data_IF_672666635557
#
_entry.id   IF_672666635557
#
_cell.length_a   1.000
_cell.length_b   1.000
_cell.length_c   1.000
_cell.angle_alpha   90.00
_cell.angle_beta   90.00
_cell.angle_gamma   90.00
#
_symmetry.space_group_name_H-M   'P 1'
#
loop_
_entity.id
_entity.type
_entity.pdbx_description
1 polymer ?
#
# COMPACT_ATOMS: atom_id res chain seq x y z
N UNK A 1 20.91 8.99 13.92
CA UNK A 1 19.97 9.32 14.72
C UNK A 1 18.43 9.31 14.44
N UNK A 2 17.66 8.82 15.02
CA UNK A 2 16.09 9.08 14.62
C UNK A 2 15.36 10.12 14.93
N UNK A 3 14.68 10.80 14.15
CA UNK A 3 13.65 12.18 14.32
C UNK A 3 12.21 11.26 14.05
N UNK A 4 11.69 11.30 15.10
CA UNK A 4 10.25 10.91 14.54
C UNK A 4 9.42 12.31 15.07
N UNK A 5 8.05 12.13 14.31
CA UNK A 5 7.10 12.95 14.48
C UNK A 5 7.52 14.46 13.85
N UNK A 6 7.88 14.31 12.92
CA UNK A 6 7.71 15.15 11.78
C UNK A 6 7.50 14.96 10.43
N UNK A 7 6.67 15.99 10.11
CA UNK A 7 6.02 15.41 8.47
C UNK A 7 6.73 16.42 7.19
N UNK A 8 7.59 15.50 6.49
CA UNK A 8 8.28 15.95 5.16
C UNK A 8 7.33 16.97 4.79
N UNK A 9 7.36 18.87 4.54
CA UNK A 9 6.55 19.24 3.69
C UNK A 9 7.38 19.55 2.51
N UNK A 10 8.18 19.67 2.13
CA UNK A 10 8.85 20.58 0.99
C UNK A 10 10.02 20.11 0.86
N UNK A 11 11.02 19.70 0.06
CA UNK A 11 12.69 19.71 -0.95
C UNK A 11 12.38 21.23 -1.40
N UNK A 12 13.81 21.88 -0.81
CA UNK A 12 13.95 23.25 -1.71
C UNK A 12 15.17 22.47 -2.04
N UNK A 13 14.88 22.59 -3.81
CA UNK A 13 15.74 22.36 -4.75
C UNK A 13 16.88 23.50 -5.37
N UNK A 14 18.01 23.81 -5.62
CA UNK A 14 18.57 24.56 -5.69
C UNK A 14 19.24 24.01 -6.97
N UNK A 15 19.30 24.70 -8.18
CA UNK A 15 20.07 23.98 -9.87
C UNK A 15 19.40 22.40 -9.70
N UNK A 16 20.62 21.48 -9.39
CA UNK A 16 20.29 19.94 -9.29
C UNK A 16 20.68 19.31 -8.42
N UNK A 17 20.26 19.81 -7.12
CA UNK A 17 20.61 19.46 -5.91
C UNK A 17 19.34 20.14 -4.61
N UNK A 18 19.11 18.84 -4.00
CA UNK A 18 18.75 19.14 -2.66
C UNK A 18 19.14 20.17 -1.84
N UNK A 19 19.00 21.42 -1.54
CA UNK A 19 19.55 21.91 -0.94
C UNK A 19 19.23 21.92 0.73
N UNK A 20 17.71 21.46 1.08
CA UNK A 20 17.30 21.05 2.58
C UNK A 20 15.94 20.42 2.45
N UNK A 21 15.62 20.13 3.23
CA UNK A 21 14.36 19.37 3.58
C UNK A 21 13.55 20.32 4.34
N UNK A 22 12.44 20.60 3.79
CA UNK A 22 11.54 21.54 5.09
C UNK A 22 10.26 20.77 5.31
N UNK A 23 10.10 20.80 6.95
CA UNK A 23 9.42 19.81 7.38
C UNK A 23 8.50 20.72 8.80
N UNK A 24 7.57 19.78 8.98
CA UNK A 24 6.83 20.57 10.84
C UNK A 24 6.60 18.96 11.21
N UNK A 25 7.04 19.79 12.75
CA UNK A 25 6.66 18.73 13.85
C UNK A 25 5.68 18.71 14.00
N UNK A 26 5.07 17.19 14.15
CA UNK A 26 3.64 16.83 14.75
C UNK A 26 3.16 16.91 16.22
N UNK A 27 2.18 16.78 16.49
CA UNK A 27 1.49 17.17 18.16
C UNK A 27 2.03 15.65 18.25
N UNK A 28 1.53 15.41 19.78
CA UNK A 28 2.07 13.97 20.79
C UNK A 28 1.60 12.95 20.62
N UNK A 29 0.59 12.99 19.70
CA UNK A 29 -0.25 11.79 19.03
C UNK A 29 0.46 11.46 17.82
N UNK A 30 0.86 12.61 16.92
CA UNK A 30 2.08 12.46 15.73
C UNK A 30 0.90 12.60 14.52
N UNK A 31 -0.14 13.34 14.87
CA UNK A 31 -1.01 13.24 13.43
C UNK A 31 -0.85 14.64 12.93
N UNK A 32 -1.16 15.97 14.08
CA UNK A 32 -1.53 16.92 13.66
C UNK A 32 -0.28 18.38 13.51
N UNK A 33 -0.44 18.55 12.36
CA UNK A 33 1.16 19.28 12.49
C UNK A 33 1.18 20.71 12.94
N UNK A 34 2.18 21.20 14.04
CA UNK A 34 2.55 21.96 14.92
C UNK A 34 3.23 23.56 14.16
N UNK A 35 2.49 24.27 15.04
CA UNK A 35 3.24 25.75 14.56
C UNK A 35 4.90 25.64 14.54
N UNK A 36 6.08 24.63 14.56
CA UNK A 36 6.80 24.28 14.75
C UNK A 36 7.70 23.71 13.35
N UNK A 37 8.85 24.40 12.81
CA UNK A 37 9.19 24.26 11.61
C UNK A 37 10.69 23.36 11.85
N UNK A 38 10.62 22.14 10.88
CA UNK A 38 12.05 21.71 10.96
C UNK A 38 12.85 22.00 9.81
N UNK A 39 14.29 22.42 9.80
CA UNK A 39 14.67 21.99 9.17
C UNK A 39 15.91 20.94 8.69
N UNK A 40 15.82 20.57 7.79
CA UNK A 40 17.23 19.27 7.81
C UNK A 40 18.10 19.45 6.81
N UNK A 41 19.12 20.01 6.99
CA UNK A 41 20.43 19.53 5.46
C UNK A 41 21.35 18.26 5.86
N UNK A 42 21.41 17.28 4.73
CA UNK A 42 22.14 16.43 4.57
C UNK A 42 22.80 16.45 2.88
N UNK A 43 24.19 15.67 3.01
CA UNK A 43 24.53 15.10 1.61
C UNK A 43 23.78 14.21 1.16
N UNK A 44 22.68 13.58 1.78
CA UNK A 44 22.15 13.30 0.23
C UNK A 44 20.52 12.62 1.03
N UNK A 45 19.65 12.93 0.25
CA UNK A 45 17.92 12.83 0.57
C UNK A 45 17.51 11.43 -0.02
N UNK A 46 17.11 10.71 1.00
CA UNK A 46 15.90 9.48 0.55
C UNK A 46 14.78 9.50 0.57
N UNK A 47 13.97 9.70 0.06
CA UNK A 47 12.60 9.44 -0.04
C UNK A 47 12.23 8.12 -0.20
N UNK A 48 11.44 8.18 0.90
CA UNK A 48 11.08 6.31 1.04
C UNK A 48 9.74 6.70 1.52
N UNK A 49 8.86 7.64 1.05
CA UNK A 49 7.33 7.85 1.90
C UNK A 49 6.26 6.70 1.17
N UNK A 50 6.24 5.87 0.64
CA UNK A 50 5.97 4.98 -0.17
C UNK A 50 5.11 5.47 -1.47
N UNK A 51 4.38 4.54 -2.45
CA UNK A 51 4.12 5.06 -3.88
C UNK A 51 3.02 6.37 -3.83
N UNK A 52 2.70 6.67 -3.05
CA UNK A 52 1.29 7.84 -2.08
C UNK A 52 2.22 9.05 -2.05
N UNK A 53 3.11 9.08 -0.70
CA UNK A 53 4.20 10.00 0.12
C UNK A 53 5.10 10.54 -0.72
N UNK A 54 5.83 9.92 -1.28
CA UNK A 54 7.05 10.04 -2.07
C UNK A 54 6.73 10.94 -3.28
N UNK A 55 5.48 10.39 -4.54
CA UNK A 55 4.88 11.81 -5.16
C UNK A 55 4.63 12.51 -4.98
N UNK A 56 3.49 12.50 -3.89
CA UNK A 56 2.89 13.92 -3.55
C UNK A 56 4.34 15.15 -3.01
N UNK A 57 5.41 14.71 -2.29
CA UNK A 57 5.92 15.11 -1.56
C UNK A 57 7.05 15.80 -3.03
N UNK A 58 7.30 15.43 -3.82
CA UNK A 58 8.16 15.70 -4.93
C UNK A 58 7.77 16.72 -5.98
N UNK A 59 5.89 15.95 -5.94
CA UNK A 59 4.48 17.16 -6.74
C UNK A 59 4.61 18.87 -5.84
N UNK A 60 4.86 18.74 -4.49
CA UNK A 60 4.88 19.92 -3.76
C UNK A 60 5.72 20.38 -4.07
N UNK A 61 7.15 19.73 -4.20
CA UNK A 61 8.48 20.35 -4.11
C UNK A 61 8.75 21.27 -5.03
N UNK A 62 8.15 20.72 -6.40
CA UNK A 62 8.57 21.30 -7.65
C UNK A 62 9.60 20.57 -8.31
N UNK A 63 9.86 18.84 -7.92
CA UNK A 63 10.52 18.34 -8.15
C UNK A 63 10.49 18.06 -10.06
N UNK A 64 12.26 18.27 -10.76
CA UNK A 64 12.34 17.82 -11.96
C UNK A 64 11.50 16.73 -12.26
N UNK A 65 10.48 16.47 -13.30
CA UNK A 65 10.03 15.73 -13.80
C UNK A 65 10.21 15.56 -15.27
N UNK A 66 10.79 14.96 -16.15
CA UNK A 66 11.82 15.31 -17.18
C UNK A 66 10.58 14.81 -18.06
N UNK A 67 10.04 13.39 -17.86
CA UNK A 67 9.28 12.62 -18.74
C UNK A 67 7.41 12.99 -17.81
N UNK A 68 7.80 13.52 -17.53
CA UNK A 68 6.05 14.13 -16.59
C UNK A 68 5.34 12.67 -15.89
N UNK A 69 6.02 12.22 -15.17
CA UNK A 69 5.58 10.73 -14.60
C UNK A 69 5.37 10.48 -13.18
N UNK A 70 5.85 11.79 -12.69
CA UNK A 70 5.78 11.87 -11.23
C UNK A 70 4.07 11.94 -10.51
N UNK A 71 3.43 10.92 -9.55
CA UNK A 71 2.60 10.75 -9.25
C UNK A 71 1.47 10.34 -10.38
N UNK A 72 1.74 9.97 -11.62
CA UNK A 72 1.17 8.89 -12.93
C UNK A 72 1.36 8.03 -12.37
N UNK A 73 0.57 6.59 -13.13
CA UNK A 73 1.06 5.82 -13.26
C UNK A 73 0.76 4.58 -11.96
N UNK A 74 0.29 5.12 -11.24
CA UNK A 74 -0.10 4.17 -9.76
C UNK A 74 -1.12 3.33 -9.65
N UNK A 75 -0.21 1.74 -9.86
CA UNK A 75 -0.76 1.05 -9.94
C UNK A 75 -1.22 0.09 -8.68
N UNK A 76 -2.22 -0.15 -8.36
CA UNK A 76 -2.79 -0.98 -7.37
C UNK A 76 -2.36 -2.42 -7.03
N UNK A 77 -3.45 -2.99 -6.09
CA UNK A 77 -2.53 -4.36 -6.26
C UNK A 77 -4.31 -5.17 -6.22
N UNK A 78 -5.02 -5.18 -7.37
CA UNK A 78 -6.07 -5.35 -7.17
C UNK A 78 -6.52 -6.98 -6.91
N UNK A 79 -7.57 -7.55 -5.80
CA UNK A 79 -7.04 -8.38 -5.21
C UNK A 79 -8.20 -9.50 -5.14
N UNK A 80 -8.57 -10.59 -6.16
CA UNK A 80 -9.87 -11.41 -5.84
C UNK A 80 -9.35 -12.58 -4.68
N UNK A 81 -10.28 -12.48 -3.81
CA UNK A 81 -10.62 -13.83 -2.79
C UNK A 81 -11.22 -15.21 -3.71
N UNK A 82 -10.87 -15.97 -3.15
CA UNK A 82 -11.57 -17.18 -3.17
C UNK A 82 -11.10 -18.04 -2.10
N UNK A 83 -12.54 -18.84 -1.99
CA UNK A 83 -12.12 -20.06 -0.54
C UNK A 83 -12.60 -21.12 -0.99
N UNK A 84 -12.18 -22.25 -0.37
CA UNK A 84 -12.59 -23.71 -0.67
C UNK A 84 -13.14 -24.17 1.10
N UNK A 85 -13.75 -25.39 1.23
CA UNK A 85 -14.33 -26.08 1.58
C UNK A 85 -13.37 -26.97 1.47
N UNK A 86 -12.10 -28.10 1.78
CA UNK A 86 -11.54 -28.95 1.42
C UNK A 86 -12.12 -30.19 2.53
N UNK A 87 -11.84 -31.42 2.11
CA UNK A 87 -12.29 -32.46 2.12
C UNK A 87 -11.55 -32.63 3.53
N UNK A 88 -10.17 -32.58 4.16
CA UNK A 88 -9.28 -32.63 5.05
C UNK A 88 -9.08 -31.76 6.08
N UNK A 89 -8.54 -31.61 6.90
CA UNK A 89 -8.26 -30.54 7.80
C UNK A 89 -6.97 -29.42 6.99
N UNK A 90 -7.25 -28.62 7.01
CA UNK A 90 -6.29 -27.23 6.34
C UNK A 90 -5.48 -26.29 7.70
N UNK A 91 -6.32 -26.04 8.38
CA UNK A 91 -6.03 -25.32 9.28
C UNK A 91 -4.80 -23.91 8.84
N UNK A 92 -5.37 -23.20 8.06
CA UNK A 92 -5.07 -21.67 6.83
C UNK A 92 -4.71 -20.76 8.16
N UNK A 93 -5.39 -20.59 9.10
CA UNK A 93 -5.15 -19.75 10.17
C UNK A 93 -3.61 -19.88 10.89
N UNK A 94 -2.81 -21.35 10.91
CA UNK A 94 -1.51 -21.86 11.50
C UNK A 94 -0.60 -21.84 10.57
N UNK A 95 0.76 -21.40 11.11
CA UNK A 95 1.85 -21.14 10.52
C UNK A 95 2.12 -20.15 9.90
N UNK A 96 3.00 -20.14 9.72
CA UNK A 96 3.85 -18.36 8.45
C UNK A 96 2.48 -18.42 7.13
N UNK A 97 2.48 -17.21 7.26
CA UNK A 97 1.30 -16.55 6.29
C UNK A 97 2.26 -16.61 5.23
N UNK A 98 1.58 -16.94 3.76
CA UNK A 98 1.45 -16.59 2.27
C UNK A 98 3.52 -17.35 2.25
N UNK A 99 3.57 -18.54 2.52
CA UNK A 99 4.95 -18.96 2.29
C UNK A 99 4.78 -19.50 1.19
N UNK A 100 3.31 -20.14 0.57
CA UNK A 100 3.03 -20.80 -1.07
C UNK A 100 2.39 -19.96 -2.07
N UNK A 101 3.36 -19.91 -3.22
CA UNK A 101 2.69 -18.85 -4.34
C UNK A 101 2.85 -19.97 -5.62
N UNK A 102 2.10 -19.47 -6.43
CA UNK A 102 2.03 -19.40 -7.87
C UNK A 102 2.18 -18.75 -8.98
N UNK A 103 3.26 -18.09 -9.54
CA UNK A 103 3.72 -16.81 -10.48
C UNK A 103 3.03 -17.65 -11.73
N UNK A 104 2.75 -18.98 -12.27
CA UNK A 104 2.38 -19.67 -13.48
C UNK A 104 1.96 -18.55 -14.45
N UNK A 105 0.40 -17.97 -14.00
CA UNK A 105 -0.04 -16.87 -14.56
C UNK A 105 0.54 -15.52 -14.59
N UNK A 106 1.64 -15.29 -14.53
CA UNK A 106 1.87 -13.70 -14.42
C UNK A 106 2.16 -13.21 -15.56
N UNK A 107 3.46 -14.11 -16.25
CA UNK A 107 4.42 -14.07 -17.53
C UNK A 107 4.11 -14.55 -18.65
N UNK A 108 2.61 -15.19 -18.57
CA UNK A 108 2.12 -15.42 -20.01
C UNK A 108 1.51 -14.40 -21.00
N UNK A 109 0.76 -13.68 -19.71
CA UNK A 109 0.76 -12.15 -21.29
C UNK A 109 1.58 -10.94 -21.50
N UNK A 110 1.39 -10.61 -22.94
CA UNK A 110 2.69 -9.30 -22.97
C UNK A 110 1.78 -8.23 -22.15
N UNK A 111 3.12 -7.03 -22.13
CA UNK A 111 2.75 -5.92 -21.31
C UNK A 111 1.38 -5.25 -21.73
N UNK A 112 1.13 -5.37 -22.92
CA UNK A 112 -0.16 -5.00 -23.34
C UNK A 112 -1.73 -5.58 -23.47
N UNK A 113 -0.94 -6.77 -23.05
CA UNK A 113 -2.23 -8.03 -23.64
C UNK A 113 -3.19 -7.66 -21.67
N UNK A 114 -4.32 -8.58 -21.84
CA UNK A 114 -4.64 -9.28 -20.62
C UNK A 114 -4.38 -9.22 -19.55
N UNK A 115 -4.80 -8.83 -18.20
CA UNK A 115 -3.71 -9.25 -16.93
C UNK A 115 -3.52 -10.12 -16.04
N UNK A 116 -2.39 -10.60 -16.56
CA UNK A 116 -1.91 -11.75 -15.73
C UNK A 116 -2.25 -11.81 -14.05
N UNK A 117 -1.96 -13.17 -13.46
CA UNK A 117 -2.24 -12.80 -11.89
C UNK A 117 -1.39 -13.60 -11.52
N UNK A 118 -1.34 -13.71 -10.43
CA UNK A 118 -0.48 -14.50 -9.30
C UNK A 118 -1.20 -15.21 -8.40
N UNK A 119 -0.82 -15.82 -7.56
CA UNK A 119 -1.56 -17.20 -6.58
C UNK A 119 -0.92 -17.41 -5.64
N UNK A 120 -2.20 -16.63 -4.10
CA UNK A 120 -1.04 -16.34 -3.04
C UNK A 120 -2.17 -17.42 -1.79
N UNK A 121 -1.56 -18.12 -1.06
CA UNK A 121 -2.72 -19.14 -0.21
C UNK A 121 -2.33 -17.91 1.26
N UNK A 122 -2.74 -17.05 1.16
CA UNK A 122 -3.14 -16.00 2.63
C UNK A 122 -3.42 -16.65 3.78
N UNK A 123 -3.28 -16.34 4.64
CA UNK A 123 -3.48 -16.88 6.82
C UNK A 123 -4.76 -16.68 7.04
N UNK A 124 -5.86 -17.55 7.10
CA UNK A 124 -6.91 -17.36 7.13
C UNK A 124 -7.58 -17.23 8.67
N UNK A 125 -6.79 -16.09 9.35
CA UNK A 125 -7.04 -15.48 10.22
C UNK A 125 -8.46 -16.05 10.86
N UNK A 126 -9.18 -16.36 11.89
CA UNK A 126 -10.25 -16.52 12.57
C UNK A 126 -11.60 -14.98 12.55
N UNK A 127 -10.73 -14.40 12.83
CA UNK A 127 -11.19 -12.36 13.11
C UNK A 127 -11.80 -12.08 11.55
N UNK A 128 -10.71 -12.56 10.33
CA UNK A 128 -11.19 -12.49 9.05
C UNK A 128 -11.82 -13.11 8.26
N UNK A 129 -11.88 -14.46 8.83
CA UNK A 129 -13.35 -15.66 8.63
C UNK A 129 -13.87 -14.61 8.94
N UNK A 130 -14.37 -14.57 10.36
CA UNK A 130 -15.71 -14.10 10.70
C UNK A 130 -16.27 -12.96 9.69
N UNK A 131 -15.24 -11.36 9.70
CA UNK A 131 -15.92 -10.56 8.83
C UNK A 131 -15.95 -10.55 7.32
N UNK A 132 -15.50 -11.58 6.73
CA UNK A 132 -15.85 -11.72 4.89
C UNK A 132 -16.48 -12.94 4.86
N UNK A 133 -16.87 -14.01 6.12
CA UNK A 133 -17.65 -15.41 5.47
C UNK A 133 -18.82 -14.73 5.38
N UNK A 134 -19.96 -15.24 4.31
CA UNK A 134 -21.30 -14.92 4.44
C UNK A 134 -22.13 -14.81 5.39
N UNK A 135 -23.29 -14.58 5.59
CA UNK A 135 -24.77 -14.70 6.19
C UNK A 135 -24.19 -14.32 7.94
N UNK A 136 -25.34 -14.51 8.76
CA UNK A 136 -25.17 -13.90 10.19
C UNK A 136 -26.12 -14.79 10.94
N UNK A 137 -25.86 -15.10 12.24
CA UNK A 137 -26.62 -15.96 13.29
C UNK A 137 -25.80 -17.43 12.85
N UNK A 138 -26.84 -18.69 12.70
CA UNK A 138 -26.80 -19.94 12.65
C UNK A 138 -26.42 -20.29 11.43
N UNK A 139 -26.46 -19.44 10.54
CA UNK A 139 -25.84 -19.60 9.15
C UNK A 139 -24.18 -19.07 8.89
N UNK A 140 -24.04 -18.10 9.39
CA UNK A 140 -22.41 -17.81 9.39
C UNK A 140 -21.60 -18.70 10.78
N UNK A 141 -22.70 -19.06 12.18
CA UNK A 141 -22.02 -19.94 12.87
C UNK A 141 -21.53 -21.42 12.33
N UNK A 142 -22.19 -22.02 11.28
CA UNK A 142 -21.85 -23.18 10.72
C UNK A 142 -20.42 -23.09 9.78
N UNK A 143 -20.33 -21.63 9.28
CA UNK A 143 -19.23 -21.66 8.56
C UNK A 143 -18.08 -21.39 9.22
N UNK A 144 -18.28 -21.21 10.36
CA UNK A 144 -17.13 -20.75 11.35
C UNK A 144 -16.63 -22.06 11.72
N UNK A 145 -17.94 -22.85 12.07
CA UNK A 145 -17.60 -24.37 12.65
C UNK A 145 -16.31 -24.78 11.31
N UNK A 146 -16.41 -24.72 10.01
CA UNK A 146 -16.31 -25.27 9.17
C UNK A 146 -14.39 -24.48 9.26
N UNK A 147 -13.85 -23.61 9.62
CA UNK A 147 -13.08 -22.47 9.75
C UNK A 147 -11.66 -23.66 9.38
N UNK A 148 -11.60 -24.74 10.19
CA UNK A 148 -10.56 -25.53 9.97
C UNK A 148 -10.13 -26.82 8.70
N UNK A 149 -11.12 -26.68 8.13
CA UNK A 149 -11.42 -27.13 6.20
C UNK A 149 -11.22 -25.99 5.49
N UNK A 150 -11.48 -24.41 6.19
CA UNK A 150 -11.63 -23.55 5.05
C UNK A 150 -10.26 -23.10 4.19
N UNK A 151 -9.75 -23.31 3.24
CA UNK A 151 -8.45 -22.85 2.31
C UNK A 151 -9.24 -21.62 1.98
N UNK A 152 -8.17 -20.40 1.91
CA UNK A 152 -8.57 -19.41 1.02
C UNK A 152 -7.54 -18.93 0.20
N UNK A 153 -7.38 -18.64 -0.74
CA UNK A 153 -6.88 -18.58 -2.10
C UNK A 153 -6.72 -16.77 -2.32
N UNK A 154 -5.76 -16.01 -2.48
CA UNK A 154 -5.89 -14.78 -3.38
C UNK A 154 -5.53 -14.84 -4.70
N UNK A 155 -5.94 -14.11 -6.03
CA UNK A 155 -5.04 -14.02 -7.08
C UNK A 155 -5.40 -12.27 -7.06
N UNK A 156 -3.73 -11.71 -6.79
CA UNK A 156 -3.57 -10.45 -7.17
C UNK A 156 -2.87 -10.44 -8.80
N UNK A 157 -3.56 -9.54 -9.16
CA UNK A 157 -3.82 -9.25 -10.57
C UNK A 157 -3.46 -8.18 -10.88
N UNK A 158 -2.28 -7.85 -11.95
CA UNK A 158 -1.81 -6.83 -12.30
C UNK A 158 -2.49 -6.27 -13.22
N UNK A 159 -1.88 -4.86 -12.48
CA UNK A 159 -3.05 -3.35 -12.91
C UNK A 159 -2.57 -2.89 -14.20
N UNK A 160 -3.35 -1.65 -14.50
CA UNK A 160 -3.42 -1.44 -15.87
C UNK A 160 -2.42 0.17 -14.93
N UNK A 161 -2.14 0.91 -15.86
CA UNK A 161 -1.82 2.86 -15.51
C UNK A 161 -2.72 3.52 -15.42
N UNK A 162 -4.23 3.40 -15.10
CA UNK A 162 -5.69 4.55 -14.98
C UNK A 162 -5.44 4.98 -13.83
N UNK A 163 -4.91 5.17 -13.26
CA UNK A 163 -4.71 6.05 -11.74
C UNK A 163 -3.45 7.47 -11.98
N UNK A 164 -3.74 8.38 -11.97
CA UNK A 164 -3.71 9.35 -11.85
C UNK A 164 -3.45 10.41 -10.37
N UNK A 165 -2.46 9.94 -9.63
CA UNK A 165 -2.47 11.35 -8.28
C UNK A 165 -2.13 12.42 -8.62
N UNK A 166 -3.81 13.43 -8.79
CA UNK A 166 -3.51 14.60 -9.18
C UNK A 166 -3.34 15.53 -7.82
N UNK A 167 -3.15 16.57 -8.24
CA UNK A 167 -2.35 17.77 -7.16
C UNK A 167 -3.31 17.68 -5.77
N UNK A 168 -3.96 16.76 -5.19
CA UNK A 168 -4.77 16.98 -4.04
C UNK A 168 -3.77 17.46 -3.34
N UNK A 169 -3.08 17.27 -3.25
CA UNK A 169 -1.74 18.36 -1.94
C UNK A 169 -1.80 19.65 -2.07
N UNK A 170 -2.56 20.51 -2.85
CA UNK A 170 -2.77 21.90 -2.82
C UNK A 170 -3.78 22.05 -1.84
N UNK A 171 -4.86 20.97 -0.87
CA UNK A 171 -5.80 21.00 -0.48
C UNK A 171 -5.84 20.93 0.89
N UNK A 172 -5.13 22.68 1.36
CA UNK A 172 -5.43 22.54 3.02
C UNK A 172 -3.96 23.26 3.20
N UNK A 173 -3.85 24.05 3.06
CA UNK A 173 -2.82 24.93 4.11
C UNK A 173 -4.13 25.82 4.50
N UNK A 174 -4.48 25.50 5.72
CA UNK A 174 -5.26 26.46 6.54
C UNK A 174 -4.84 27.95 6.53
N UNK A 175 -5.16 28.94 6.29
CA UNK A 175 -4.88 30.23 6.16
C UNK A 175 -4.80 30.79 7.51
#
# INVERSE_FOLDING_TARGET
>A
KLVTRVRAERLVIVGDRVDRLEARALDAAGTTPTVRRVTVRARSYVAAGGAIGTPALLLRSGAPDPNGLVGKRTFLHPTIVSAALMPERVDAFAGAPQTIYSDHWLDTMPPDGPAGFKLEAPPLHPVLAAITLPGHGDAHARWMAQLPNLQALIALVRDGDRFVLREAAKVAAPS
#
